data_IF_401759374505
#
_entry.id   IF_401759374505
#
_cell.length_a   1.000
_cell.length_b   1.000
_cell.length_c   1.000
_cell.angle_alpha   90.00
_cell.angle_beta   90.00
_cell.angle_gamma   90.00
#
_symmetry.space_group_name_H-M   'P 1'
#
loop_
_entity.id
_entity.type
_entity.pdbx_description
1 polymer ?
#
# COMPACT_ATOMS: atom_id res chain seq x y z
N UNK A 1 12.68 -21.33 16.54
CA UNK A 1 12.82 -20.77 17.60
C UNK A 1 11.64 -19.89 17.68
N UNK A 2 11.19 -20.01 18.90
CA UNK A 2 9.68 -19.01 19.32
C UNK A 2 10.17 -18.13 19.45
N UNK A 3 9.77 -16.90 18.62
CA UNK A 3 10.41 -15.56 19.03
C UNK A 3 9.45 -15.03 20.15
N UNK A 4 10.02 -14.36 21.45
CA UNK A 4 8.81 -13.77 22.22
C UNK A 4 7.58 -12.85 21.69
N UNK A 5 7.86 -12.13 20.40
CA UNK A 5 7.24 -11.02 19.79
C UNK A 5 5.87 -11.91 19.57
N UNK A 6 6.03 -13.01 18.92
CA UNK A 6 4.61 -13.90 18.48
C UNK A 6 4.11 -14.19 19.44
N UNK A 7 4.30 -14.39 20.51
CA UNK A 7 2.87 -14.41 21.74
C UNK A 7 2.61 -13.19 22.72
N UNK A 8 1.50 -12.79 22.30
CA UNK A 8 0.60 -11.46 23.43
C UNK A 8 0.76 -11.77 24.72
N UNK A 9 0.73 -12.97 25.63
CA UNK A 9 1.43 -13.33 27.01
C UNK A 9 2.84 -12.60 26.90
N UNK A 10 4.02 -12.73 26.04
CA UNK A 10 5.44 -12.60 26.06
C UNK A 10 5.99 -11.44 25.75
N UNK A 11 5.38 -10.35 24.84
CA UNK A 11 5.72 -9.63 24.22
C UNK A 11 5.60 -8.02 25.00
N UNK A 12 6.46 -7.36 26.16
CA UNK A 12 6.33 -6.37 26.64
C UNK A 12 6.11 -5.41 25.81
N UNK A 13 5.94 -5.07 24.41
CA UNK A 13 5.73 -4.23 23.80
C UNK A 13 4.11 -4.33 23.90
N UNK A 14 3.42 -5.19 23.26
CA UNK A 14 1.92 -5.44 23.58
C UNK A 14 1.02 -5.21 24.65
N UNK A 15 2.18 -5.89 25.72
CA UNK A 15 1.82 -5.61 27.46
C UNK A 15 1.66 -4.41 27.85
N UNK A 16 2.51 -3.74 27.49
CA UNK A 16 2.48 -2.47 28.29
C UNK A 16 1.26 -1.24 27.40
N UNK A 17 0.99 -1.46 25.56
CA UNK A 17 0.25 -0.85 25.11
C UNK A 17 -1.24 -1.29 25.55
N UNK A 18 -1.43 -2.72 25.96
CA UNK A 18 -2.56 -2.95 26.47
C UNK A 18 -2.90 -2.45 28.12
N UNK A 19 -1.93 -2.18 28.67
CA UNK A 19 -2.20 -1.83 29.71
C UNK A 19 -2.17 0.14 30.04
N UNK A 20 -1.53 0.67 29.01
CA UNK A 20 -1.61 2.43 28.37
C UNK A 20 -3.32 2.24 27.64
N UNK A 21 -4.09 1.43 27.32
CA UNK A 21 -4.84 1.51 26.11
C UNK A 21 -6.43 0.47 26.80
N UNK A 22 -5.97 -0.02 28.07
CA UNK A 22 -7.16 -0.64 28.62
C UNK A 22 -7.43 -1.74 27.82
N UNK A 23 -6.87 -2.56 27.13
CA UNK A 23 -6.76 -3.90 26.21
C UNK A 23 -8.03 -3.34 24.91
N UNK A 24 -7.97 -2.00 24.69
CA UNK A 24 -8.64 -1.71 23.27
C UNK A 24 -7.87 -2.32 22.21
N UNK A 25 -6.51 -2.21 22.20
CA UNK A 25 -5.82 -2.18 20.90
C UNK A 25 -5.75 -4.40 20.93
N UNK A 26 -6.35 -4.90 22.38
CA UNK A 26 -6.87 -6.75 21.94
C UNK A 26 -7.53 -6.69 20.96
N UNK A 27 -8.63 -5.99 21.68
CA UNK A 27 -10.35 -5.84 20.63
C UNK A 27 -10.27 -5.72 19.24
N UNK A 28 -9.00 -4.19 18.55
CA UNK A 28 -9.29 -4.08 17.45
C UNK A 28 -8.50 -4.56 17.04
N UNK A 29 -7.26 -5.39 17.00
CA UNK A 29 -6.55 -6.51 17.02
C UNK A 29 -7.68 -7.75 16.46
N UNK A 30 -8.27 -8.25 17.38
CA UNK A 30 -9.36 -8.94 16.57
C UNK A 30 -10.58 -8.97 15.71
N UNK A 31 -10.72 -7.93 15.82
CA UNK A 31 -11.84 -7.05 15.13
C UNK A 31 -11.32 -7.03 13.24
N UNK A 32 -9.87 -6.49 13.44
CA UNK A 32 -8.87 -6.86 11.94
C UNK A 32 -8.88 -8.34 11.42
N UNK A 33 -8.61 -9.16 12.55
CA UNK A 33 -8.21 -10.48 11.98
C UNK A 33 -10.16 -11.17 11.34
N UNK A 34 -10.79 -10.95 12.42
CA UNK A 34 -12.36 -11.06 11.97
C UNK A 34 -12.53 -11.14 10.32
N UNK A 35 -12.28 -9.74 10.32
CA UNK A 35 -12.40 -8.84 9.04
C UNK A 35 -11.82 -9.35 7.48
N UNK A 36 -10.55 -9.95 8.04
CA UNK A 36 -9.37 -10.16 7.43
C UNK A 36 -9.91 -11.85 6.63
N UNK A 37 -10.58 -12.58 7.70
CA UNK A 37 -11.40 -14.09 8.01
C UNK A 37 -12.49 -13.83 7.44
N UNK A 38 -13.27 -13.12 7.19
CA UNK A 38 -14.32 -13.06 6.48
C UNK A 38 -14.15 -12.80 5.04
N UNK A 39 -13.41 -11.88 4.54
CA UNK A 39 -13.08 -11.50 2.89
C UNK A 39 -12.48 -12.55 2.70
N UNK A 40 -11.87 -13.59 3.46
CA UNK A 40 -10.84 -14.81 2.18
C UNK A 40 -11.43 -15.52 2.41
N UNK A 41 -13.12 -15.66 2.51
CA UNK A 41 -14.40 -16.92 2.82
C UNK A 41 -13.56 -17.91 3.39
N UNK A 42 -13.13 -17.63 4.85
CA UNK A 42 -13.10 -18.37 5.48
C UNK A 42 -11.45 -18.93 5.60
N UNK A 43 -10.18 -18.05 4.40
CA UNK A 43 -9.22 -17.81 4.55
C UNK A 43 -8.70 -16.78 5.15
N UNK A 44 -7.88 -16.69 5.29
CA UNK A 44 -7.09 -15.70 6.19
C UNK A 44 -6.03 -14.46 5.09
N UNK A 45 -6.98 -13.55 4.41
CA UNK A 45 -6.91 -12.62 3.01
C UNK A 45 -6.45 -11.71 4.60
N UNK A 46 -4.94 -11.40 4.48
CA UNK A 46 -4.46 -10.15 5.41
C UNK A 46 -4.71 -9.13 4.46
N UNK A 47 -5.19 -8.17 4.89
CA UNK A 47 -5.28 -6.28 4.11
C UNK A 47 -3.61 -5.59 4.19
N UNK A 48 -2.29 -5.98 3.73
CA UNK A 48 -1.83 -4.51 3.77
C UNK A 48 -1.63 -3.40 3.66
N UNK A 49 -3.08 -3.45 3.20
CA UNK A 49 -2.93 -1.47 3.05
C UNK A 49 -4.62 -1.13 2.76
N UNK A 50 -4.94 -0.15 2.87
CA UNK A 50 -6.54 -0.16 3.02
C UNK A 50 -6.85 0.08 1.31
N UNK A 51 -7.45 -0.83 0.70
CA UNK A 51 -7.56 -0.55 -0.55
C UNK A 51 -8.48 0.37 -1.21
N UNK A 52 -9.82 0.77 -0.62
CA UNK A 52 -10.20 1.70 -0.62
C UNK A 52 -9.94 3.08 -0.03
N UNK A 53 -8.82 3.52 0.29
CA UNK A 53 -7.98 5.06 0.39
C UNK A 53 -7.48 5.37 -0.77
N UNK A 54 -7.15 4.27 -2.38
CA UNK A 54 -6.32 4.75 -3.51
C UNK A 54 -7.17 5.00 -4.57
N UNK A 55 -7.31 5.66 -5.25
CA UNK A 55 -8.09 5.81 -6.54
C UNK A 55 -7.05 6.18 -7.83
N UNK A 56 -6.86 5.68 -8.65
CA UNK A 56 -5.89 5.85 -9.57
C UNK A 56 -6.44 7.35 -10.73
N UNK A 57 -5.14 8.31 -10.83
CA UNK A 57 -5.70 9.56 -11.04
C UNK A 57 -6.31 10.49 -10.23
N UNK A 58 -6.66 9.81 -9.07
CA UNK A 58 -7.54 11.32 -8.13
C UNK A 58 -6.54 11.81 -7.17
N UNK A 59 -5.84 10.46 -6.46
CA UNK A 59 -4.81 10.24 -5.22
C UNK A 59 -3.51 10.12 -4.99
N UNK A 60 -3.47 8.92 -6.47
CA UNK A 60 -2.20 7.98 -6.90
C UNK A 60 -2.21 8.34 -8.22
N UNK A 61 -0.44 8.16 -8.84
CA UNK A 61 -0.76 8.86 -10.22
C UNK A 61 -1.19 9.76 -10.72
N UNK A 62 -1.44 11.10 -10.12
CA UNK A 62 -1.79 12.33 -10.66
C UNK A 62 -1.09 13.40 -11.38
N UNK A 63 0.55 12.87 -11.49
CA UNK A 63 1.47 13.58 -12.24
C UNK A 63 0.61 14.14 -13.35
N UNK A 64 0.39 15.46 -14.00
CA UNK A 64 -0.53 15.92 -15.21
C UNK A 64 0.60 15.57 -16.50
N UNK A 65 -0.03 15.03 -17.20
CA UNK A 65 0.76 14.00 -18.34
C UNK A 65 -0.47 13.58 -19.64
N UNK A 66 0.24 13.46 -20.62
CA UNK A 66 -0.62 12.41 -21.97
C UNK A 66 0.05 11.02 -23.10
N UNK A 67 -1.28 10.31 -22.71
CA UNK A 67 -0.47 9.49 -23.93
C UNK A 67 -0.16 9.68 -25.27
N UNK A 68 0.91 9.90 -25.42
CA UNK A 68 1.29 10.55 -26.91
C UNK A 68 1.58 8.98 -28.29
N UNK A 69 2.05 8.03 -27.71
CA UNK A 69 1.89 6.83 -28.42
C UNK A 69 1.44 5.68 -27.57
N UNK A 70 0.43 4.59 -28.02
CA UNK A 70 -0.22 3.38 -27.63
C UNK A 70 0.25 2.71 -28.70
N UNK A 71 0.48 1.24 -28.38
CA UNK A 71 0.19 0.00 -28.31
C UNK A 71 -0.62 -1.65 -28.15
N UNK A 72 -0.18 -2.44 -28.80
CA UNK A 72 -0.66 -3.54 -27.98
C UNK A 72 0.26 -4.00 -26.87
N UNK A 73 1.00 -3.67 -26.47
CA UNK A 73 2.06 -3.71 -25.48
C UNK A 73 1.85 -3.00 -24.18
N UNK A 74 2.64 -1.51 -24.49
CA UNK A 74 2.21 -0.30 -23.82
C UNK A 74 1.74 1.23 -24.17
N UNK A 75 1.64 1.72 -23.45
CA UNK A 75 1.16 3.24 -23.83
C UNK A 75 2.39 3.86 -23.26
N UNK A 76 2.75 5.26 -24.07
CA UNK A 76 3.99 6.42 -23.44
C UNK A 76 3.59 7.61 -23.11
N UNK A 77 4.17 7.86 -21.84
CA UNK A 77 3.05 8.81 -21.17
C UNK A 77 4.49 10.46 -21.34
N UNK A 78 3.76 11.45 -21.77
CA UNK A 78 4.85 12.09 -21.63
C UNK A 78 3.79 13.08 -20.60
N UNK A 79 5.07 13.46 -19.29
CA UNK A 79 4.16 14.38 -18.44
C UNK A 79 4.27 16.07 -18.62
N UNK A 80 3.63 16.83 -18.50
CA UNK A 80 3.47 18.05 -18.66
C UNK A 80 5.06 19.09 -17.66
N UNK A 81 5.41 19.39 -18.85
CA UNK A 81 6.85 20.58 -17.97
C UNK A 81 6.18 21.27 -16.54
N UNK A 82 6.79 21.19 -15.93
CA UNK A 82 6.90 22.38 -14.68
C UNK A 82 7.51 23.45 -14.14
N UNK A 83 8.45 23.63 -15.53
CA UNK A 83 9.34 24.42 -15.48
C UNK A 83 9.43 25.38 -17.14
N UNK A 84 9.60 26.74 -17.20
CA UNK A 84 9.72 27.16 -18.20
C UNK A 84 10.76 26.68 -19.25
N UNK A 85 11.82 26.05 -19.10
CA UNK A 85 12.98 26.11 -19.86
C UNK A 85 13.06 24.16 -19.55
N UNK A 86 13.63 23.25 -20.10
CA UNK A 86 14.16 21.57 -19.71
C UNK A 86 15.46 21.67 -20.81
N UNK A 87 16.01 20.34 -20.11
CA UNK A 87 17.11 20.18 -20.75
C UNK A 87 16.99 19.70 -21.75
N UNK A 88 17.81 19.17 -23.11
CA UNK A 88 17.39 19.20 -24.21
C UNK A 88 17.13 17.73 -24.39
N UNK A 89 17.87 16.49 -23.77
CA UNK A 89 17.87 15.32 -23.92
C UNK A 89 16.66 15.12 -23.05
N UNK A 90 16.06 14.57 -23.49
CA UNK A 90 14.75 13.93 -22.42
C UNK A 90 15.22 12.49 -21.96
N UNK A 91 14.17 12.43 -20.62
CA UNK A 91 15.05 11.10 -19.75
C UNK A 91 13.53 10.24 -20.39
N UNK A 92 13.99 9.01 -20.17
CA UNK A 92 12.69 7.54 -20.30
C UNK A 92 13.25 7.22 -19.07
N UNK A 93 12.03 6.66 -18.40
CA UNK A 93 11.67 5.48 -17.67
C UNK A 93 10.85 4.63 -18.48
N UNK A 94 11.41 3.20 -17.72
CA UNK A 94 11.42 2.18 -18.39
C UNK A 94 11.04 1.67 -17.06
N UNK A 95 9.33 1.26 -16.74
CA UNK A 95 9.12 0.71 -15.39
C UNK A 95 9.13 -1.31 -15.56
N UNK A 96 9.22 -1.52 -13.88
CA UNK A 96 8.90 -3.46 -14.23
C UNK A 96 7.81 -3.60 -14.69
N UNK A 97 7.45 -4.89 -15.62
CA UNK A 97 6.22 -5.07 -16.07
C UNK A 97 5.30 -5.87 -14.77
N UNK A 98 6.08 -6.37 -13.58
CA UNK A 98 5.74 -7.24 -12.71
C UNK A 98 6.06 -5.75 -11.10
N UNK A 99 4.88 -5.57 -10.45
CA UNK A 99 5.12 -5.20 -9.18
C UNK A 99 4.86 -6.63 -7.97
N UNK A 100 6.00 -6.59 -7.19
CA UNK A 100 6.08 -7.35 -6.16
C UNK A 100 5.32 -7.06 -5.01
#
# INVERSE_FOLDING_TARGET
AISPSNFVLTNPEILRSTLEQNGENLVRGLENLLSDLERGRGKLAIRMTDMDAFEIGKNIAITPGKVVYENALMQLIQYTPTTDTVYERPLVIFPPWINK
#
